data_IF_020236204861
#
_entry.id   IF_020236204861
#
_cell.length_a   1.000
_cell.length_b   1.000
_cell.length_c   1.000
_cell.angle_alpha   90.00
_cell.angle_beta   90.00
_cell.angle_gamma   90.00
#
_symmetry.space_group_name_H-M   'P 1'
#
loop_
_entity.id
_entity.type
_entity.pdbx_description
1 polymer ?
#
# COMPACT_ATOMS: atom_id res chain seq x y z
N UNK A 1 21.10 14.65 -4.69
CA UNK A 1 20.28 14.47 -3.68
C UNK A 1 19.36 15.20 -3.66
N UNK A 2 18.15 14.89 -3.46
CA UNK A 2 16.78 15.12 -3.70
C UNK A 2 17.08 17.07 -2.83
N UNK A 3 16.25 18.03 -3.10
CA UNK A 3 15.98 19.13 -1.98
C UNK A 3 15.04 18.81 -1.18
N UNK A 4 15.71 19.23 0.20
CA UNK A 4 15.08 18.62 0.91
C UNK A 4 15.36 17.70 1.89
N UNK A 5 15.72 16.60 1.00
CA UNK A 5 16.70 15.65 2.17
C UNK A 5 18.17 15.61 2.96
N UNK A 6 17.93 15.65 3.78
CA UNK A 6 19.01 16.30 4.55
C UNK A 6 19.26 15.33 5.47
N UNK A 7 18.92 14.01 6.07
CA UNK A 7 18.66 13.01 6.83
C UNK A 7 18.56 13.26 8.36
N UNK A 8 18.13 14.92 8.12
CA UNK A 8 17.55 15.30 9.59
C UNK A 8 15.53 15.02 9.61
N UNK A 9 15.03 14.96 8.35
CA UNK A 9 13.99 14.55 7.64
C UNK A 9 13.56 13.46 7.40
N UNK A 10 12.57 13.08 7.86
CA UNK A 10 12.05 11.15 7.64
C UNK A 10 10.66 11.25 7.45
N UNK A 11 10.47 10.46 6.51
CA UNK A 11 9.19 9.69 6.17
C UNK A 11 9.35 8.29 6.10
N UNK A 12 8.36 8.00 7.46
CA UNK A 12 8.03 6.72 7.75
C UNK A 12 6.72 6.27 7.43
N UNK A 13 6.92 5.40 6.56
CA UNK A 13 5.49 4.66 5.83
C UNK A 13 5.20 3.47 7.11
N UNK A 14 3.99 3.23 7.36
CA UNK A 14 3.58 1.88 7.78
C UNK A 14 1.92 1.41 7.26
N UNK A 15 2.51 0.07 7.65
CA UNK A 15 1.18 -0.93 7.35
C UNK A 15 0.05 -0.76 8.05
N UNK A 16 -0.80 -0.78 7.84
CA UNK A 16 -2.05 -1.13 8.83
C UNK A 16 -3.34 -2.49 8.79
N UNK A 17 -3.85 -2.83 9.31
CA UNK A 17 -4.79 -4.14 9.15
C UNK A 17 -5.66 -3.76 7.98
N UNK A 18 -6.23 -4.70 7.15
CA UNK A 18 -7.29 -4.06 6.30
C UNK A 18 -8.93 -4.68 7.31
N UNK A 19 -9.09 -5.58 7.98
CA UNK A 19 -10.08 -5.78 8.61
C UNK A 19 -10.20 -6.02 9.89
N UNK A 20 -10.73 -5.24 10.62
CA UNK A 20 -11.63 -4.17 10.26
C UNK A 20 -10.36 -2.78 9.75
N UNK A 21 -9.98 -1.85 8.68
CA UNK A 21 -9.52 -0.82 8.81
C UNK A 21 -9.43 0.12 9.70
N UNK A 22 -8.23 0.70 10.27
CA UNK A 22 -8.21 1.48 11.28
C UNK A 22 -9.37 3.12 10.72
N UNK A 23 -9.40 3.76 11.60
CA UNK A 23 -10.12 5.09 11.49
C UNK A 23 -8.56 5.97 11.21
N UNK A 24 -8.95 6.99 10.84
CA UNK A 24 -8.15 8.48 10.13
C UNK A 24 -7.57 8.60 11.94
N UNK A 25 -8.39 8.97 13.17
CA UNK A 25 -7.62 8.98 13.90
C UNK A 25 -7.02 8.61 14.92
N UNK A 26 -7.17 6.67 14.50
CA UNK A 26 -6.45 5.89 15.32
C UNK A 26 -5.11 5.77 14.17
N UNK A 27 -4.93 6.10 12.74
CA UNK A 27 -3.86 6.08 12.38
C UNK A 27 -3.07 6.77 13.03
N UNK A 28 -3.56 8.46 12.96
CA UNK A 28 -2.63 9.11 13.46
C UNK A 28 -2.08 9.02 14.91
N UNK A 29 -3.04 8.36 15.57
CA UNK A 29 -2.72 8.01 17.37
C UNK A 29 -1.34 6.62 16.99
N UNK A 30 -1.61 6.03 16.08
CA UNK A 30 -0.49 5.07 15.71
C UNK A 30 0.80 5.59 15.78
N UNK A 31 1.18 6.26 14.47
CA UNK A 31 1.99 7.51 14.34
C UNK A 31 2.61 8.14 15.34
N UNK A 32 2.00 8.68 16.09
CA UNK A 32 2.70 9.10 17.44
C UNK A 32 2.90 8.17 18.11
N UNK A 33 2.59 7.28 18.48
CA UNK A 33 2.57 6.27 19.48
C UNK A 33 3.94 5.69 19.03
N UNK A 34 4.11 5.21 17.60
CA UNK A 34 5.71 4.96 16.60
C UNK A 34 6.80 5.94 17.27
N UNK A 35 6.31 7.06 16.97
CA UNK A 35 7.07 7.81 17.23
C UNK A 35 7.74 8.25 18.62
N UNK A 36 6.86 8.30 19.72
CA UNK A 36 6.87 8.21 20.79
C UNK A 36 8.04 7.40 21.27
N UNK A 37 7.45 5.90 21.02
CA UNK A 37 8.39 5.11 21.74
C UNK A 37 10.19 5.29 20.70
N UNK A 38 10.68 5.85 20.07
CA UNK A 38 11.64 5.57 19.16
C UNK A 38 12.78 7.09 20.52
N UNK A 39 11.54 8.35 20.09
CA UNK A 39 12.30 9.07 21.42
C UNK A 39 12.00 9.32 22.68
N UNK A 40 11.19 7.91 23.14
CA UNK A 40 11.37 7.42 24.53
C UNK A 40 12.37 6.56 24.57
N UNK A 41 13.57 6.93 25.51
CA UNK A 41 14.23 6.00 25.68
C UNK A 41 14.09 4.60 26.82
N UNK A 42 13.96 3.38 26.02
CA UNK A 42 13.78 2.08 26.41
C UNK A 42 13.83 2.02 27.53
N UNK A 43 11.94 1.49 27.69
CA UNK A 43 11.87 1.48 29.14
C UNK A 43 10.20 1.05 29.72
N UNK A 44 9.71 0.34 29.37
CA UNK A 44 8.36 0.09 30.04
C UNK A 44 7.98 1.11 30.60
N UNK A 45 6.62 2.41 30.39
CA UNK A 45 5.98 3.32 30.94
C UNK A 45 4.90 3.37 31.01
N UNK A 46 4.46 3.23 32.32
CA UNK A 46 3.18 3.59 33.09
C UNK A 46 3.76 5.09 33.93
N UNK A 47 3.43 6.29 33.53
CA UNK A 47 3.74 7.13 34.31
C UNK A 47 3.85 8.62 33.52
N UNK A 48 4.99 9.95 34.19
CA UNK A 48 4.87 11.07 33.54
C UNK A 48 5.54 11.20 31.95
N UNK A 49 6.27 10.50 32.44
CA UNK A 49 7.59 10.10 31.24
C UNK A 49 7.04 9.89 30.29
N UNK A 50 5.85 8.49 29.86
CA UNK A 50 5.67 8.61 28.40
C UNK A 50 4.38 9.83 27.84
N UNK A 51 3.95 10.74 28.94
CA UNK A 51 3.44 11.91 28.42
C UNK A 51 4.16 13.06 27.60
N UNK A 52 6.05 12.83 28.49
CA UNK A 52 6.90 13.24 28.26
C UNK A 52 7.46 13.09 27.04
N UNK A 53 7.84 11.87 26.18
CA UNK A 53 7.50 11.23 24.58
C UNK A 53 6.65 11.20 23.78
N UNK A 54 5.35 11.33 24.49
CA UNK A 54 3.57 11.93 23.43
C UNK A 54 4.50 13.29 23.25
N UNK A 55 4.24 14.19 24.28
CA UNK A 55 4.83 15.33 23.33
C UNK A 55 5.51 16.01 22.53
N UNK A 56 6.61 15.01 22.82
CA UNK A 56 8.04 15.38 22.27
C UNK A 56 7.63 14.81 20.75
N UNK A 57 7.16 13.35 20.38
CA UNK A 57 6.31 12.97 19.30
C UNK A 57 5.60 13.94 18.02
N UNK A 58 4.59 14.58 18.99
CA UNK A 58 3.95 15.81 18.51
C UNK A 58 4.31 17.08 17.63
N UNK A 59 5.50 17.21 18.74
CA UNK A 59 6.60 18.32 18.51
C UNK A 59 7.38 17.77 17.44
N UNK A 60 8.05 16.85 16.74
CA UNK A 60 9.14 16.12 16.12
C UNK A 60 8.33 15.72 14.60
N UNK A 61 6.78 15.33 15.01
CA UNK A 61 5.97 14.97 13.59
C UNK A 61 5.51 16.65 13.19
N UNK A 62 5.83 16.50 12.08
CA UNK A 62 5.38 17.61 10.79
C UNK A 62 4.44 17.90 10.20
N UNK A 63 4.43 16.51 8.93
CA UNK A 63 3.22 16.04 8.38
C UNK A 63 2.83 14.73 8.50
N UNK A 64 2.19 13.64 7.76
CA UNK A 64 1.54 12.49 7.57
C UNK A 64 0.62 12.83 6.05
N UNK A 65 0.40 11.34 6.37
CA UNK A 65 -0.73 11.10 5.26
C UNK A 65 -1.65 10.32 5.79
N UNK A 66 -2.86 9.45 5.29
CA UNK A 66 -3.99 8.60 5.69
C UNK A 66 -4.40 8.14 4.57
N UNK A 67 -4.36 8.35 3.28
CA UNK A 67 -4.64 8.88 2.07
C UNK A 67 -4.09 8.23 0.88
N UNK A 68 -2.96 9.06 0.58
CA UNK A 68 -2.07 9.29 -0.74
C UNK A 68 -0.86 8.02 -0.59
N UNK A 69 -0.56 8.06 1.12
CA UNK A 69 0.54 7.18 1.32
C UNK A 69 -0.26 6.96 3.21
N UNK A 70 0.31 5.67 4.15
CA UNK A 70 -0.23 5.52 5.14
C UNK A 70 1.09 5.70 5.55
N UNK A 71 1.55 7.08 6.38
CA UNK A 71 2.69 6.96 7.63
C UNK A 71 2.73 8.74 7.72
N UNK A 72 3.82 8.92 8.31
CA UNK A 72 4.24 10.08 9.15
C UNK A 72 5.59 10.81 8.66
N UNK A 73 5.73 11.84 8.91
CA UNK A 73 6.83 12.75 8.47
C UNK A 73 7.58 13.24 9.78
N UNK A 74 8.69 12.99 10.04
CA UNK A 74 9.19 13.80 11.81
C UNK A 74 10.88 13.77 11.33
N UNK A 75 10.66 14.99 12.26
CA UNK A 75 12.63 15.58 12.35
C UNK A 75 13.42 14.72 13.02
N UNK A 76 14.09 13.84 13.11
CA UNK A 76 15.03 13.21 13.63
C UNK A 76 16.38 13.07 13.42
N UNK A 77 17.24 12.14 13.98
CA UNK A 77 18.99 12.02 13.41
C UNK A 77 18.88 10.92 12.66
N UNK A 78 19.54 10.76 11.88
CA UNK A 78 19.89 9.57 10.89
C UNK A 78 19.52 8.12 12.28
N UNK A 79 20.52 8.41 12.97
CA UNK A 79 20.72 7.09 14.02
C UNK A 79 19.65 6.91 14.90
N UNK A 80 18.83 8.04 15.12
CA UNK A 80 17.24 7.66 15.93
C UNK A 80 16.12 6.99 14.60
N UNK A 81 16.20 7.25 13.07
CA UNK A 81 15.67 7.36 12.23
C UNK A 81 16.08 5.63 11.91
N UNK A 82 17.10 4.89 12.29
CA UNK A 82 17.13 3.44 12.20
C UNK A 82 16.75 2.74 13.17
N UNK A 83 16.48 3.46 14.08
CA UNK A 83 15.19 2.70 15.61
C UNK A 83 14.07 2.35 14.58
N UNK A 84 13.37 2.74 14.09
CA UNK A 84 11.97 2.52 13.61
C UNK A 84 12.37 0.89 12.66
N UNK A 85 13.25 0.81 12.18
CA UNK A 85 13.37 -0.36 11.34
C UNK A 85 12.72 -1.62 12.68
N UNK A 86 12.41 -2.67 12.16
CA UNK A 86 11.72 -3.87 12.90
C UNK A 86 10.50 -3.45 14.06
N UNK A 87 10.54 -2.08 14.25
CA UNK A 87 9.00 -2.14 14.74
C UNK A 87 7.53 -2.42 14.55
N UNK A 88 6.84 -2.52 14.97
CA UNK A 88 5.77 -3.74 14.23
C UNK A 88 4.73 -2.08 13.73
N UNK A 89 4.61 -2.56 12.17
CA UNK A 89 4.07 -2.14 11.54
C UNK A 89 4.29 -1.26 10.91
N UNK A 90 6.08 -0.42 11.14
CA UNK A 90 6.72 0.19 9.91
C UNK A 90 7.17 -0.94 8.90
N UNK A 91 7.01 0.03 7.46
CA UNK A 91 7.03 -0.46 6.26
C UNK A 91 8.46 0.10 5.62
N UNK A 92 9.09 1.19 5.55
CA UNK A 92 9.86 2.03 4.88
C UNK A 92 10.03 3.18 5.72
N UNK A 93 11.56 3.32 6.27
CA UNK A 93 12.02 4.30 6.79
C UNK A 93 12.94 4.87 5.45
N UNK A 94 12.83 6.43 5.05
CA UNK A 94 13.00 6.85 4.00
C UNK A 94 13.49 8.33 4.71
N UNK A 95 14.44 8.72 3.95
CA UNK A 95 14.76 10.24 4.11
C UNK A 95 14.23 11.06 3.13
N UNK A 96 13.30 12.25 3.87
CA UNK A 96 12.26 12.77 3.26
C UNK A 96 12.69 14.01 2.11
N UNK A 97 12.12 14.67 1.41
CA UNK A 97 12.22 15.32 0.17
C UNK A 97 11.25 16.37 0.17
N UNK A 98 11.56 17.72 -0.35
CA UNK A 98 10.54 18.33 -1.24
C UNK A 98 9.61 17.61 -2.49
N UNK A 99 8.53 17.68 -1.80
CA UNK A 99 6.90 17.83 -3.19
C UNK A 99 6.92 19.01 -4.25
N UNK A 100 7.40 20.23 -3.48
CA UNK A 100 7.57 21.51 -4.13
C UNK A 100 8.92 21.91 -3.44
N UNK A 101 9.75 22.11 -4.60
CA UNK A 101 11.03 22.59 -4.04
C UNK A 101 11.10 23.95 -4.24
N UNK A 102 10.41 25.15 -4.91
CA UNK A 102 10.32 26.03 -4.89
C UNK A 102 10.02 26.66 -3.75
N UNK A 103 8.38 26.35 -2.63
CA UNK A 103 8.08 26.66 -1.63
C UNK A 103 8.50 25.94 -0.61
N UNK A 104 9.75 24.90 -0.64
CA UNK A 104 10.28 23.99 0.51
C UNK A 104 8.79 23.33 1.44
N UNK A 105 8.26 22.34 0.37
CA UNK A 105 7.12 21.84 1.21
C UNK A 105 7.20 20.44 0.65
N UNK A 106 7.18 19.49 2.02
CA UNK A 106 7.50 18.46 2.12
C UNK A 106 6.23 17.46 1.53
N UNK A 107 5.13 17.89 1.73
CA UNK A 107 3.65 17.61 1.18
C UNK A 107 2.99 16.94 2.60
N UNK A 108 2.03 16.29 2.17
CA UNK A 108 1.27 15.31 3.65
C UNK A 108 0.43 16.72 3.77
N UNK A 109 -0.61 16.04 5.30
CA UNK A 109 -1.62 17.05 5.89
C UNK A 109 -0.46 17.37 7.08
N UNK A 110 -0.48 18.74 7.32
CA UNK A 110 0.63 19.14 7.90
C UNK A 110 -0.07 19.22 9.87
N UNK A 111 1.53 18.76 10.57
CA UNK A 111 0.58 18.14 11.70
C UNK A 111 1.86 19.79 12.66
N UNK A 112 0.65 20.54 13.66
CA UNK A 112 1.39 21.31 14.25
C UNK A 112 0.59 20.99 15.74
N UNK A 113 1.28 20.24 16.91
CA UNK A 113 1.36 20.00 18.28
C UNK A 113 -0.17 19.57 18.49
N UNK A 114 -0.92 18.76 17.56
CA UNK A 114 -2.08 18.69 17.54
C UNK A 114 -3.40 19.02 16.33
N UNK A 115 -3.04 20.06 15.70
CA UNK A 115 -3.64 20.78 14.63
C UNK A 115 -3.18 20.45 13.86
N UNK A 116 -4.65 19.50 12.46
CA UNK A 116 -4.07 19.75 11.26
C UNK A 116 -4.31 20.49 10.35
N UNK A 117 -3.86 20.84 9.62
CA UNK A 117 -3.71 21.68 8.06
C UNK A 117 -4.04 20.87 7.35
N UNK A 118 -5.26 19.86 6.46
CA UNK A 118 -5.08 19.42 5.39
C UNK A 118 -4.30 19.83 4.24
N UNK A 119 -3.73 18.94 3.67
CA UNK A 119 -2.74 19.37 1.83
C UNK A 119 -3.50 19.85 0.72
N UNK A 120 -3.36 21.12 0.68
CA UNK A 120 -3.66 21.70 -0.54
C UNK A 120 -3.37 20.77 -2.16
N UNK A 121 -2.62 19.80 -2.16
CA UNK A 121 -1.88 19.33 -3.52
C UNK A 121 -3.12 18.13 -3.87
N UNK A 122 -3.68 18.23 -5.07
CA UNK A 122 -4.21 17.34 -5.31
C UNK A 122 -3.99 15.75 -5.07
N UNK A 123 -4.64 14.94 -4.38
CA UNK A 123 -4.40 13.45 -4.13
C UNK A 123 -4.85 13.05 -5.59
N UNK A 124 -3.65 12.48 -6.03
CA UNK A 124 -4.22 11.60 -7.67
C UNK A 124 -4.68 10.57 -7.12
N UNK A 125 -6.26 10.83 -7.40
CA UNK A 125 -7.37 9.78 -7.45
C UNK A 125 -7.11 8.81 -9.22
N UNK A 126 -6.48 7.75 -9.04
CA UNK A 126 -6.61 6.72 -10.37
C UNK A 126 -8.27 6.73 -10.81
N UNK A 127 -8.70 7.47 -11.85
CA UNK A 127 -9.64 7.89 -12.34
C UNK A 127 -10.42 5.88 -12.58
N UNK A 128 -10.91 5.78 -12.19
CA UNK A 128 -12.08 4.32 -12.30
C UNK A 128 -11.54 3.97 -13.78
N UNK A 129 -10.81 2.94 -13.60
CA UNK A 129 -10.57 2.45 -15.55
C UNK A 129 -12.04 2.34 -16.04
N UNK A 130 -12.45 3.53 -16.59
CA UNK A 130 -13.71 2.51 -17.57
C UNK A 130 -13.30 0.76 -17.93
N UNK A 131 -13.62 0.34 -17.89
CA UNK A 131 -13.95 -1.40 -18.01
C UNK A 131 -14.33 -0.94 -20.01
N UNK A 132 -13.23 -0.46 -20.59
CA UNK A 132 -13.42 -1.04 -22.15
C UNK A 132 -14.34 -2.31 -22.74
N UNK A 133 -15.65 -1.61 -23.09
CA UNK A 133 -16.69 -2.69 -23.76
C UNK A 133 -16.05 -4.02 -24.67
N UNK A 134 -14.46 -4.26 -24.71
CA UNK A 134 -14.06 -4.89 -25.92
C UNK A 134 -13.13 -5.91 -24.97
N UNK A 135 -13.32 -5.88 -23.61
CA UNK A 135 -13.02 -7.55 -22.89
C UNK A 135 -13.42 -8.96 -22.93
N UNK A 136 -15.14 -8.71 -23.66
CA UNK A 136 -15.46 -10.30 -23.71
C UNK A 136 -15.63 -10.64 -25.24
N UNK A 137 -14.27 -10.95 -25.73
CA UNK A 137 -14.17 -11.81 -26.85
C UNK A 137 -12.76 -12.02 -27.24
N UNK A 138 -11.91 -12.69 -25.88
CA UNK A 138 -10.92 -13.07 -26.04
C UNK A 138 -10.62 -14.79 -25.33
N UNK A 139 -11.72 -15.44 -24.96
CA UNK A 139 -11.18 -16.63 -24.92
C UNK A 139 -12.76 -16.99 -24.91
N UNK A 140 -13.29 -17.50 -26.03
CA UNK A 140 -14.20 -19.04 -26.29
C UNK A 140 -12.99 -19.34 -27.47
N UNK A 141 -12.59 -20.17 -26.89
CA UNK A 141 -11.86 -21.29 -27.93
C UNK A 141 -12.71 -22.26 -27.68
N UNK A 142 -14.01 -22.36 -28.80
CA UNK A 142 -14.77 -23.34 -29.30
C UNK A 142 -13.96 -24.50 -28.93
N UNK A 143 -14.32 -25.45 -28.71
CA UNK A 143 -13.62 -27.28 -29.33
C UNK A 143 -14.33 -27.71 -30.72
N UNK A 144 -13.99 -27.21 -31.63
CA UNK A 144 -14.11 -27.56 -32.89
C UNK A 144 -13.43 -28.96 -32.84
N UNK A 145 -13.87 -30.00 -32.29
CA UNK A 145 -13.93 -31.51 -32.73
C UNK A 145 -15.19 -32.16 -33.84
N UNK A 146 -14.36 -32.96 -34.22
CA UNK A 146 -14.90 -33.52 -35.61
C UNK A 146 -16.28 -33.68 -35.51
N UNK A 147 -17.04 -33.22 -36.45
CA UNK A 147 -18.67 -34.08 -36.21
C UNK A 147 -18.65 -35.58 -36.64
N UNK A 148 -19.32 -35.73 -35.63
CA UNK A 148 -20.11 -37.63 -35.66
C UNK A 148 -20.79 -37.41 -36.66
N UNK A 149 -19.85 -38.77 -37.13
CA UNK A 149 -20.72 -40.04 -38.31
C UNK A 149 -21.59 -40.43 -38.17
N UNK A 150 -22.94 -40.06 -39.29
CA UNK A 150 -24.61 -40.20 -39.43
C UNK A 150 -24.11 -41.69 -39.68
N UNK A 151 -24.44 -42.65 -38.59
CA UNK A 151 -24.73 -44.14 -39.31
C UNK A 151 -25.77 -44.05 -39.92
N UNK A 152 -25.47 -44.74 -41.29
CA UNK A 152 -26.83 -45.19 -42.18
C UNK A 152 -27.17 -46.89 -42.25
N UNK A 153 -28.19 -47.32 -42.55
CA UNK A 153 -28.92 -48.90 -41.78
C UNK A 153 -28.33 -49.99 -43.09
N UNK A 154 -28.36 -50.73 -42.35
CA UNK A 154 -27.89 -52.26 -43.32
C UNK A 154 -29.03 -52.74 -44.37
N UNK A 155 -28.56 -53.15 -45.29
CA UNK A 155 -28.53 -53.80 -46.32
C UNK A 155 -28.05 -55.18 -46.64
N UNK A 156 -29.13 -56.25 -46.83
CA UNK A 156 -28.75 -57.66 -46.41
C UNK A 156 -28.47 -58.43 -48.08
N UNK A 157 -27.74 -59.66 -47.78
CA UNK A 157 -27.70 -61.08 -48.54
C UNK A 157 -27.47 -61.23 -49.66
N UNK A 158 -25.73 -62.24 -49.45
CA UNK A 158 -25.92 -63.29 -50.36
C UNK A 158 -24.57 -63.60 -50.93
N UNK A 159 -24.21 -64.78 -50.62
CA UNK A 159 -23.30 -65.73 -51.14
C UNK A 159 -21.90 -65.41 -52.06
N UNK A 160 -20.67 -66.30 -52.32
CA UNK A 160 -20.58 -67.54 -52.03
C UNK A 160 -18.87 -67.73 -51.69
N UNK A 161 -18.62 -68.89 -51.14
CA UNK A 161 -17.46 -69.70 -51.38
C UNK A 161 -16.48 -69.29 -52.75
N UNK A 162 -15.03 -69.74 -52.44
CA UNK A 162 -14.44 -70.76 -52.64
C UNK A 162 -12.76 -70.36 -52.31
N UNK A 163 -12.05 -71.47 -51.50
CA UNK A 163 -10.64 -71.98 -51.72
C UNK A 163 -9.85 -72.01 -52.87
N UNK A 164 -8.60 -71.96 -52.80
CA UNK A 164 -7.65 -72.38 -53.47
C UNK A 164 -6.65 -71.06 -54.55
N UNK A 165 -5.14 -71.65 -54.31
CA UNK A 165 -4.40 -70.70 -55.13
C UNK A 165 -3.05 -70.61 -54.56
#
# INVERSE_FOLDING_TARGET
MLPGCDYNHWLIVMEFPKDPAPTREQMIDTYLNTLATVLGRRGEFAGPIAWLAWEEAKKNMYAFSTTTYTGFQCTVSEETSEKFKGLPGVLWVLPDSYIDVKNKDYGGDKYINGEIIPCTYPTYQPKQRRESKYESRRYERRRDGPPAEKRRPRQEASRSESNSG
#
